data_IF_169545030748
#
_entry.id   IF_169545030748
#
_cell.length_a   1.000
_cell.length_b   1.000
_cell.length_c   1.000
_cell.angle_alpha   90.00
_cell.angle_beta   90.00
_cell.angle_gamma   90.00
#
_symmetry.space_group_name_H-M   'P 1'
#
loop_
_entity.id
_entity.type
_entity.pdbx_description
1 polymer ?
#
# COMPACT_ATOMS: atom_id res chain seq x y z
N UNK A 1 15.31 -9.95 17.05
CA UNK A 1 14.10 -8.97 16.63
C UNK A 1 13.46 -9.61 15.47
N UNK A 2 12.21 -10.22 15.59
CA UNK A 2 11.61 -10.61 14.23
C UNK A 2 11.24 -9.50 13.34
N UNK A 3 12.27 -9.02 12.46
CA UNK A 3 11.49 -8.18 11.49
C UNK A 3 10.01 -8.92 11.32
N UNK A 4 8.97 -7.79 11.01
CA UNK A 4 8.02 -8.07 10.90
C UNK A 4 7.90 -8.23 9.13
N UNK A 5 7.93 -9.73 8.85
CA UNK A 5 7.88 -9.66 6.89
C UNK A 5 7.02 -9.45 6.28
N UNK A 6 6.66 -8.60 5.31
CA UNK A 6 5.33 -8.54 4.31
C UNK A 6 5.14 -9.68 4.10
N UNK A 7 3.63 -9.41 4.39
CA UNK A 7 2.90 -10.45 3.95
C UNK A 7 2.65 -10.56 3.03
N UNK A 8 2.42 -11.62 1.73
CA UNK A 8 2.46 -12.02 0.41
C UNK A 8 0.69 -11.94 0.29
N UNK A 9 -0.20 -12.35 0.67
CA UNK A 9 -1.34 -11.93 0.62
C UNK A 9 -1.85 -10.50 0.99
N UNK A 10 -1.17 -9.89 1.45
CA UNK A 10 -1.42 -8.39 1.54
C UNK A 10 -0.70 -8.10 0.42
N UNK A 11 0.22 -8.07 -0.14
CA UNK A 11 0.96 -7.74 -1.44
C UNK A 11 -0.31 -7.80 -2.82
N UNK A 12 -0.73 -9.31 -2.72
CA UNK A 12 -1.42 -10.01 -4.12
C UNK A 12 -2.40 -9.16 -3.45
N UNK A 13 -3.35 -8.48 -2.61
CA UNK A 13 -5.04 -8.07 -2.87
C UNK A 13 -4.27 -6.39 -3.10
N UNK A 14 -3.43 -5.89 -2.48
CA UNK A 14 -2.94 -4.79 -3.22
C UNK A 14 -2.54 -4.56 -4.90
N UNK A 15 -1.67 -5.05 -5.50
CA UNK A 15 -1.43 -5.84 -6.72
C UNK A 15 -2.37 -5.68 -7.25
N UNK A 16 -3.29 -6.58 -6.78
CA UNK A 16 -4.67 -6.53 -7.61
C UNK A 16 -5.38 -5.08 -8.03
N UNK A 17 -5.70 -4.74 -6.97
CA UNK A 17 -6.47 -3.30 -6.83
C UNK A 17 -5.32 -2.20 -7.91
N UNK A 18 -4.32 -2.02 -7.88
CA UNK A 18 -3.29 -1.57 -8.65
C UNK A 18 -4.07 -1.83 -10.25
N UNK A 19 -3.73 -3.24 -10.18
CA UNK A 19 -3.89 -4.10 -11.89
C UNK A 19 -5.12 -3.45 -12.51
N UNK A 20 -6.93 -3.32 -11.36
CA UNK A 20 -7.87 -3.28 -11.59
C UNK A 20 -7.52 -1.52 -12.00
N UNK A 21 -6.91 -0.59 -11.30
CA UNK A 21 -7.27 0.98 -11.48
C UNK A 21 -6.66 0.77 -12.80
N UNK A 22 -5.39 0.13 -13.26
CA UNK A 22 -4.69 0.12 -14.16
C UNK A 22 -5.16 0.09 -16.00
N UNK A 23 -6.13 -1.31 -15.58
CA UNK A 23 -7.45 -1.99 -16.42
C UNK A 23 -8.61 -0.57 -16.79
N UNK A 24 -9.01 -0.06 -15.68
CA UNK A 24 -10.03 0.71 -15.78
C UNK A 24 -9.61 2.23 -16.71
N UNK A 25 -8.51 2.29 -15.98
CA UNK A 25 -7.94 3.23 -17.37
C UNK A 25 -7.15 3.12 -18.78
N UNK A 26 -6.66 2.14 -18.58
CA UNK A 26 -6.66 1.35 -20.33
C UNK A 26 -7.25 2.40 -21.61
N UNK A 27 -8.48 2.25 -21.45
CA UNK A 27 -9.39 2.88 -22.59
C UNK A 27 -8.85 4.61 -22.37
N UNK A 28 -8.32 5.00 -21.70
CA UNK A 28 -7.68 6.57 -21.83
C UNK A 28 -6.89 6.82 -22.53
N UNK A 29 -5.67 5.72 -22.89
CA UNK A 29 -4.50 5.64 -23.51
C UNK A 29 -4.39 5.54 -24.88
N UNK A 30 -5.46 4.68 -25.25
CA UNK A 30 -6.41 4.74 -26.54
C UNK A 30 -6.88 5.96 -27.03
N UNK A 31 -7.76 6.86 -26.17
CA UNK A 31 -8.28 8.28 -26.72
C UNK A 31 -7.10 9.75 -27.11
N UNK A 32 -6.20 9.41 -25.88
CA UNK A 32 -5.06 10.36 -26.17
C UNK A 32 -3.92 9.95 -25.18
N UNK A 33 -3.05 9.45 -25.72
CA UNK A 33 -1.94 8.73 -24.72
C UNK A 33 -1.50 9.59 -23.57
N UNK A 34 -1.03 11.15 -23.74
CA UNK A 34 -0.78 12.20 -22.79
C UNK A 34 -1.70 12.21 -21.54
N UNK A 35 -2.78 11.99 -21.90
CA UNK A 35 -4.23 12.29 -21.18
C UNK A 35 -4.19 11.07 -20.34
N UNK A 36 -3.84 9.79 -20.87
CA UNK A 36 -3.94 8.68 -19.94
C UNK A 36 -2.83 8.20 -19.73
N UNK A 37 -1.80 8.70 -19.99
CA UNK A 37 -0.29 8.77 -18.89
C UNK A 37 -0.77 9.72 -18.14
N UNK A 38 -1.20 10.96 -17.82
CA UNK A 38 -1.38 11.49 -16.71
C UNK A 38 -2.26 11.16 -15.89
N UNK A 39 -3.34 10.95 -16.44
CA UNK A 39 -4.54 10.06 -15.80
C UNK A 39 -4.26 9.45 -14.55
N UNK A 40 -3.07 7.87 -15.05
CA UNK A 40 -3.02 7.09 -14.42
C UNK A 40 -1.66 7.60 -13.64
N UNK A 41 -0.86 8.38 -14.04
CA UNK A 41 -0.06 8.90 -12.75
C UNK A 41 -0.80 9.32 -11.84
N UNK A 42 -1.15 10.35 -12.20
CA UNK A 42 -2.15 10.66 -10.84
C UNK A 42 -2.94 10.02 -9.83
N UNK A 43 -4.10 8.67 -10.74
CA UNK A 43 -4.85 8.16 -10.18
C UNK A 43 -3.90 7.10 -9.57
N UNK A 44 -2.86 6.07 -9.97
CA UNK A 44 -1.78 5.46 -9.25
C UNK A 44 -1.18 5.98 -7.96
N UNK A 45 -0.56 7.44 -8.08
CA UNK A 45 -0.38 7.95 -7.56
C UNK A 45 -0.77 8.47 -6.12
N UNK A 46 -2.32 8.98 -6.08
CA UNK A 46 -3.40 8.98 -5.24
C UNK A 46 -3.72 7.70 -4.73
N UNK A 47 -3.34 6.68 -5.27
CA UNK A 47 -4.15 5.09 -4.55
C UNK A 47 -2.60 4.75 -3.75
N UNK A 48 -1.09 4.57 -4.15
CA UNK A 48 -0.11 4.60 -3.17
C UNK A 48 -0.16 5.51 -1.70
N UNK A 49 -0.49 7.08 -2.02
CA UNK A 49 -1.21 7.92 -1.23
C UNK A 49 -1.68 7.11 0.03
N UNK A 50 -3.09 6.99 -0.26
CA UNK A 50 -4.27 6.17 0.41
C UNK A 50 -4.00 5.26 1.11
N UNK A 51 -3.10 4.25 -0.10
CA UNK A 51 -3.36 2.91 1.07
C UNK A 51 -1.73 3.37 2.15
N UNK A 52 -0.75 3.91 1.56
CA UNK A 52 0.15 4.48 3.08
C UNK A 52 -0.33 4.93 3.89
N UNK A 53 -1.43 5.77 3.96
CA UNK A 53 -2.37 6.36 4.98
C UNK A 53 -2.93 5.56 5.54
N UNK A 54 -3.57 5.15 5.31
CA UNK A 54 -4.20 3.92 5.53
C UNK A 54 -3.77 2.84 6.43
N UNK A 55 -2.71 2.01 5.69
CA UNK A 55 -1.76 1.45 6.25
C UNK A 55 -0.77 1.79 6.88
N UNK A 56 -0.64 3.03 7.66
CA UNK A 56 0.08 3.75 8.78
C UNK A 56 -0.95 4.19 9.74
N UNK A 57 -2.24 4.09 9.87
CA UNK A 57 -3.36 4.20 10.55
C UNK A 57 -3.47 2.64 11.36
N UNK A 58 -3.48 1.75 10.79
CA UNK A 58 -3.33 0.42 11.01
C UNK A 58 -2.18 0.13 11.92
N UNK A 59 -0.96 0.24 11.58
CA UNK A 59 0.09 0.01 12.00
C UNK A 59 0.72 1.16 13.54
N UNK A 60 0.07 1.34 14.20
CA UNK A 60 0.70 2.70 14.91
C UNK A 60 1.74 1.60 16.11
N UNK A 61 1.53 0.40 16.28
CA UNK A 61 2.94 0.00 17.07
C UNK A 61 4.21 -0.13 16.66
N UNK A 62 4.01 -0.76 15.23
CA UNK A 62 5.22 -1.02 14.40
C UNK A 62 6.20 0.14 14.20
N UNK A 63 4.80 1.24 13.61
CA UNK A 63 5.49 2.72 13.02
C UNK A 63 6.31 3.80 14.46
N UNK A 64 5.10 3.08 15.80
CA UNK A 64 6.16 3.48 17.19
C UNK A 64 7.18 3.34 16.96
N UNK A 65 7.63 1.25 16.92
CA UNK A 65 9.19 0.94 17.26
C UNK A 65 9.87 1.91 16.13
N UNK A 66 9.53 1.62 15.00
CA UNK A 66 10.21 2.24 13.54
C UNK A 66 11.15 3.29 13.88
N UNK A 67 10.39 4.24 14.03
CA UNK A 67 10.43 5.62 14.56
C UNK A 67 11.59 5.82 16.07
N UNK A 68 11.34 4.63 16.87
CA UNK A 68 11.95 4.80 18.16
C UNK A 68 13.13 4.44 18.06
N UNK A 69 13.54 3.56 16.63
CA UNK A 69 14.73 2.35 15.91
C UNK A 69 15.71 4.23 14.96
N UNK A 70 14.72 4.56 14.39
CA UNK A 70 15.41 6.31 13.33
C UNK A 70 15.81 6.70 14.65
N UNK A 71 14.80 7.23 15.87
CA UNK A 71 15.51 8.13 16.47
C UNK A 71 16.55 8.00 17.85
N UNK A 72 16.70 6.83 18.44
CA UNK A 72 17.72 5.95 19.56
C UNK A 72 18.81 5.35 17.95
N UNK A 73 18.93 5.09 16.77
CA UNK A 73 19.58 4.79 16.21
C UNK A 73 20.27 5.65 14.98
N UNK A 74 20.38 6.94 15.77
CA UNK A 74 21.45 7.97 15.25
C UNK A 74 22.78 7.31 14.31
N UNK A 75 23.01 6.17 14.90
CA UNK A 75 24.86 5.19 13.85
C UNK A 75 23.99 4.18 13.04
N UNK A 76 22.70 3.78 13.01
CA UNK A 76 22.16 3.37 12.30
C UNK A 76 20.80 3.22 11.32
N UNK A 77 20.80 4.62 11.25
CA UNK A 77 19.13 4.95 10.78
C UNK A 77 19.44 4.84 8.98
N UNK A 78 19.52 2.87 8.89
CA UNK A 78 19.22 2.74 7.34
C UNK A 78 17.98 3.28 7.00
N UNK A 79 18.34 3.96 5.73
CA UNK A 79 17.25 4.34 4.87
C UNK A 79 16.37 3.26 4.08
N UNK A 80 16.58 1.48 4.05
CA UNK A 80 16.30 0.39 4.15
C UNK A 80 15.22 0.15 4.85
N UNK A 81 15.12 0.43 5.83
CA UNK A 81 14.25 -0.13 7.02
C UNK A 81 12.86 1.82 6.92
N UNK A 82 13.05 2.61 6.59
CA UNK A 82 12.00 3.14 5.98
C UNK A 82 11.86 3.44 5.16
N UNK A 83 11.89 2.64 3.85
CA UNK A 83 11.77 2.41 2.56
C UNK A 83 10.35 1.15 2.93
N UNK A 84 11.31 -0.01 3.88
CA UNK A 84 10.42 -1.21 3.89
C UNK A 84 9.36 -1.36 4.91
N UNK A 85 9.35 -0.27 5.89
CA UNK A 85 7.79 0.79 6.18
C UNK A 85 7.00 1.16 5.51
N UNK A 86 7.55 1.75 4.47
CA UNK A 86 6.46 2.74 3.70
C UNK A 86 6.00 1.60 2.81
N UNK A 87 6.54 1.12 2.03
CA UNK A 87 5.69 -0.69 1.43
C UNK A 87 4.92 -1.40 2.38
N UNK A 88 5.14 -0.94 3.53
CA UNK A 88 4.34 -2.09 4.56
C UNK A 88 3.08 -1.47 4.78
N UNK A 89 3.30 0.15 4.91
CA UNK A 89 1.85 0.65 4.94
C UNK A 89 1.28 0.45 3.83
N UNK A 90 1.60 0.52 2.89
CA UNK A 90 0.88 0.55 1.44
C UNK A 90 0.37 -1.12 1.04
N UNK A 91 1.40 -1.95 1.11
CA UNK A 91 0.38 -3.27 1.21
C UNK A 91 -0.92 -3.47 2.29
N UNK A 92 -0.73 -2.78 3.69
CA UNK A 92 -1.54 -3.64 4.14
C UNK A 92 -2.83 -2.23 4.14
N UNK A 93 -3.04 -1.32 3.93
CA UNK A 93 -3.65 0.07 3.07
C UNK A 93 -4.27 -0.46 1.99
N UNK A 94 -3.87 -1.01 0.93
CA UNK A 94 -3.62 -1.55 -0.13
C UNK A 94 -4.84 -3.06 -0.44
N UNK A 95 -4.48 -3.55 0.84
CA UNK A 95 -5.39 -4.61 1.24
C UNK A 95 -7.01 -4.00 2.00
N UNK A 96 -6.93 -3.36 3.01
CA UNK A 96 -8.10 -2.71 3.45
C UNK A 96 -8.94 -1.97 2.16
N UNK A 97 -8.32 -1.45 1.33
CA UNK A 97 -9.09 -0.97 -0.06
C UNK A 97 -9.44 -1.92 -0.38
N UNK A 98 -8.28 -3.22 -0.98
CA UNK A 98 -9.23 -4.35 -1.47
C UNK A 98 -10.14 -5.09 -1.05
N UNK A 99 -10.14 -4.94 0.48
CA UNK A 99 -11.62 -5.75 1.25
C UNK A 99 -12.55 -4.98 1.17
N UNK A 100 -12.66 -3.85 0.77
CA UNK A 100 -13.45 -2.56 0.98
C UNK A 100 -14.27 -2.52 -0.80
N UNK A 101 -13.81 -2.84 -1.80
CA UNK A 101 -14.07 -3.31 -2.57
C UNK A 101 -14.26 -4.86 -3.22
N UNK A 102 -13.90 -5.04 -2.57
CA UNK A 102 -14.41 -7.01 -2.66
C UNK A 102 -14.93 -7.32 -1.41
N UNK A 103 -15.60 -7.13 -0.46
CA UNK A 103 -16.74 -7.57 0.76
C UNK A 103 -16.49 -8.76 0.41
N UNK A 104 -15.64 -9.81 1.53
CA UNK A 104 -16.18 -11.36 1.61
C UNK A 104 -17.60 -11.01 2.06
N UNK A 105 -18.50 -11.58 1.64
CA UNK A 105 -20.16 -11.84 2.70
C UNK A 105 -19.60 -12.71 3.71
N UNK A 106 -20.40 -12.03 5.09
CA UNK A 106 -19.98 -12.81 6.43
C UNK A 106 -19.74 -14.44 6.22
N UNK A 107 -18.60 -14.32 6.72
CA UNK A 107 -17.83 -15.96 7.16
C UNK A 107 -18.92 -16.17 8.06
N UNK A 108 -19.50 -17.63 7.44
CA UNK A 108 -20.15 -18.28 8.63
C UNK A 108 -19.34 -18.74 9.92
N UNK A 109 -19.43 -17.93 10.68
CA UNK A 109 -18.58 -18.37 11.96
C UNK A 109 -19.89 -19.29 12.53
N UNK A 110 -19.86 -21.06 12.20
CA UNK A 110 -19.60 -22.11 12.74
C UNK A 110 -18.62 -22.35 13.87
#
# INVERSE_FOLDING_TARGET
MAQDKINVDDVGKTVTIAALLNTVLAPLYWADTKIGLSAALVATGAFLYSAHEIGKRRRPAANGINSLNTFFGGVTGDKSTEIETAAKNVFVGGKVIFDEVFPQGPSNRR
#
